data_IF_082670069641
#
_entry.id   IF_082670069641
#
_cell.length_a   1.000
_cell.length_b   1.000
_cell.length_c   1.000
_cell.angle_alpha   90.00
_cell.angle_beta   90.00
_cell.angle_gamma   90.00
#
_symmetry.space_group_name_H-M   'P 1'
#
loop_
_entity.id
_entity.type
_entity.pdbx_description
1 polymer ?
#
# COMPACT_ATOMS: atom_id res chain seq x y z
N UNK A 1 12.36 -2.46 24.44
CA UNK A 1 10.88 -1.35 24.18
C UNK A 1 10.32 -1.05 25.07
N UNK A 2 10.06 0.53 25.07
CA UNK A 2 9.40 0.99 26.39
C UNK A 2 7.43 1.24 26.27
N UNK A 3 7.29 1.76 27.27
CA UNK A 3 5.36 1.78 27.14
C UNK A 3 4.73 2.74 26.15
N UNK A 4 5.58 3.41 25.75
CA UNK A 4 5.35 4.27 24.49
C UNK A 4 5.46 3.54 22.88
N UNK A 5 6.12 2.98 23.20
CA UNK A 5 6.33 2.42 21.80
C UNK A 5 5.47 0.29 21.77
N UNK A 6 5.14 0.16 23.17
CA UNK A 6 3.76 -0.88 23.13
C UNK A 6 2.67 -0.28 23.13
N UNK A 7 2.10 0.93 23.03
CA UNK A 7 1.24 1.42 22.41
C UNK A 7 0.78 1.63 21.27
N UNK A 8 2.23 2.56 20.77
CA UNK A 8 2.17 2.69 19.19
C UNK A 8 2.07 1.07 18.61
N UNK A 9 2.62 0.31 19.00
CA UNK A 9 2.55 -0.79 18.06
C UNK A 9 1.23 -1.98 18.09
N UNK A 10 0.38 -1.61 19.62
CA UNK A 10 -0.94 -2.19 19.88
C UNK A 10 -1.64 -1.06 19.12
N UNK A 11 -1.67 0.07 18.86
CA UNK A 11 -2.74 1.18 18.17
C UNK A 11 -2.21 0.44 16.32
N UNK A 12 -1.20 0.40 16.20
CA UNK A 12 -1.12 -0.28 14.83
C UNK A 12 -1.53 -1.70 14.44
N UNK A 13 -1.79 -2.63 15.46
CA UNK A 13 -2.32 -3.51 15.54
C UNK A 13 -3.50 -3.86 14.95
N UNK A 14 -4.03 -2.97 15.54
CA UNK A 14 -5.74 -2.77 15.57
C UNK A 14 -6.55 -1.71 14.40
N UNK A 15 -5.20 -1.20 14.03
CA UNK A 15 -5.55 -0.23 13.04
C UNK A 15 -5.33 -1.14 11.88
N UNK A 16 -3.97 -1.54 11.76
CA UNK A 16 -4.10 -2.84 10.54
C UNK A 16 -5.01 -4.32 10.48
N UNK A 17 -5.40 -4.32 11.53
CA UNK A 17 -6.40 -5.08 11.37
C UNK A 17 -7.67 -4.57 10.61
N UNK A 18 -7.91 -3.19 11.00
CA UNK A 18 -9.29 -2.86 10.69
C UNK A 18 -8.94 -2.46 8.90
N UNK A 19 -8.17 -2.34 8.57
CA UNK A 19 -7.71 -2.12 7.68
C UNK A 19 -7.57 -3.30 6.43
N UNK A 20 -7.47 -4.44 7.33
CA UNK A 20 -7.41 -5.75 6.35
C UNK A 20 -8.54 -6.38 6.28
N UNK A 21 -9.89 -6.19 7.19
CA UNK A 21 -11.15 -6.14 6.95
C UNK A 21 -11.77 -5.57 5.96
N UNK A 22 -11.32 -3.44 5.93
CA UNK A 22 -12.32 -2.95 4.60
C UNK A 22 -11.52 -3.27 3.49
N UNK A 23 -10.33 -3.72 3.27
CA UNK A 23 -9.85 -4.14 1.97
C UNK A 23 -10.71 -5.56 1.36
N UNK A 24 -11.13 -6.18 1.91
CA UNK A 24 -11.76 -7.42 1.71
C UNK A 24 -13.79 -6.80 1.66
N UNK A 25 -14.09 -5.88 2.47
CA UNK A 25 -15.29 -5.74 2.48
C UNK A 25 -15.56 -4.10 1.83
N UNK A 26 -14.75 -3.82 1.75
CA UNK A 26 -15.33 -2.50 0.53
C UNK A 26 -15.35 -2.92 -0.64
N UNK A 27 -14.73 -3.78 -1.85
CA UNK A 27 -14.60 -4.32 -2.63
C UNK A 27 -16.37 -5.02 -3.15
N UNK A 28 -16.21 -5.91 -1.82
CA UNK A 28 -17.78 -6.96 -1.61
C UNK A 28 -18.98 -5.77 -2.04
N UNK A 29 -18.87 -4.80 -1.00
CA UNK A 29 -20.25 -3.72 -0.84
C UNK A 29 -20.52 -3.19 -2.30
N UNK A 30 -19.27 -2.51 -2.65
CA UNK A 30 -19.13 -1.99 -4.17
C UNK A 30 -20.30 -2.56 -4.86
N UNK A 31 -19.82 -3.86 -5.41
CA UNK A 31 -20.51 -4.84 -6.40
C UNK A 31 -21.59 -4.79 -6.27
N UNK A 32 -22.45 -4.41 -4.80
CA UNK A 32 -24.25 -5.19 -4.44
C UNK A 32 -24.67 -3.44 -4.85
N UNK A 33 -23.77 -2.20 -4.52
CA UNK A 33 -24.11 -1.17 -5.35
C UNK A 33 -24.51 -0.19 -6.19
N UNK A 34 -23.69 -0.98 -7.03
CA UNK A 34 -23.14 -1.03 -9.07
C UNK A 34 -22.48 -1.88 -9.39
N UNK A 35 -23.22 -1.74 -10.69
CA UNK A 35 -22.91 -2.69 -12.03
C UNK A 35 -21.56 -2.17 -12.64
N UNK A 36 -21.48 -0.53 -12.70
CA UNK A 36 -20.54 0.25 -13.09
C UNK A 36 -18.66 -0.21 -12.64
N UNK A 37 -18.33 -0.43 -13.46
CA UNK A 37 -16.53 -1.10 -13.45
C UNK A 37 -16.40 0.27 -13.18
N UNK A 38 -16.55 1.47 -13.59
CA UNK A 38 -15.88 2.80 -13.49
C UNK A 38 -16.18 3.23 -11.77
N UNK A 39 -17.08 2.89 -11.84
CA UNK A 39 -17.65 3.60 -10.43
C UNK A 39 -16.71 2.39 -9.13
N UNK A 40 -17.01 1.35 -9.35
CA UNK A 40 -15.88 0.58 -8.67
C UNK A 40 -14.31 0.82 -8.49
N UNK A 41 -13.89 0.69 -9.83
CA UNK A 41 -12.15 1.33 -9.90
C UNK A 41 -12.73 2.49 -8.97
N UNK A 42 -13.02 3.42 -9.29
CA UNK A 42 -12.89 4.94 -8.61
C UNK A 42 -12.32 4.85 -7.18
N UNK A 43 -13.38 3.83 -6.31
CA UNK A 43 -13.32 3.31 -5.21
C UNK A 43 -11.21 3.48 -4.62
N UNK A 44 -10.48 2.15 -5.56
CA UNK A 44 -9.30 2.03 -5.39
C UNK A 44 -8.93 3.24 -5.87
N UNK A 45 -8.70 3.89 -6.67
CA UNK A 45 -8.33 5.26 -7.00
C UNK A 45 -8.42 6.73 -6.06
N UNK A 46 -9.71 6.39 -5.13
CA UNK A 46 -9.94 7.18 -4.31
C UNK A 46 -8.76 7.34 -3.22
N UNK A 47 -8.50 5.74 -2.69
CA UNK A 47 -7.74 5.63 -1.69
C UNK A 47 -6.23 5.77 -1.92
N UNK A 48 -5.74 5.86 -3.26
CA UNK A 48 -4.42 6.01 -3.58
C UNK A 48 -4.04 7.63 -3.90
N UNK A 49 -5.20 8.57 -4.30
CA UNK A 49 -4.93 9.47 -4.30
C UNK A 49 -4.32 10.92 -3.64
N UNK A 50 -5.30 10.38 -2.13
CA UNK A 50 -4.38 11.45 -1.04
C UNK A 50 -2.90 11.11 -0.82
N UNK A 51 -2.33 10.20 -1.17
CA UNK A 51 -0.87 10.23 -1.54
C UNK A 51 -0.03 10.91 -2.24
N UNK A 52 -0.82 11.33 -3.56
CA UNK A 52 -0.55 12.45 -4.45
C UNK A 52 -0.47 13.99 -4.05
N UNK A 53 -1.53 13.87 -3.65
CA UNK A 53 -1.97 15.51 -2.85
C UNK A 53 -1.91 15.48 -1.24
N UNK A 54 -2.13 14.61 -0.72
CA UNK A 54 -2.07 15.33 0.96
C UNK A 54 -0.79 15.00 1.54
N UNK A 55 0.33 13.73 1.13
CA UNK A 55 1.40 13.35 1.95
C UNK A 55 2.33 14.84 1.99
N UNK A 56 2.43 15.49 0.92
CA UNK A 56 3.40 16.93 1.69
C UNK A 56 2.54 17.60 2.54
N UNK A 57 1.68 18.14 2.50
CA UNK A 57 0.89 19.01 3.87
C UNK A 57 0.82 18.26 4.78
N UNK A 58 0.60 17.01 4.74
CA UNK A 58 0.58 16.27 5.60
C UNK A 58 1.74 16.11 6.95
N UNK A 59 2.90 16.24 6.02
CA UNK A 59 4.32 16.02 6.81
C UNK A 59 4.51 16.97 7.05
N UNK A 60 4.13 17.99 7.11
CA UNK A 60 4.16 19.72 7.55
C UNK A 60 3.47 19.85 8.58
N UNK A 61 2.06 19.35 9.07
CA UNK A 61 1.60 18.80 9.66
C UNK A 61 2.28 18.15 10.82
N UNK A 62 2.33 17.31 10.68
CA UNK A 62 3.59 16.05 11.60
C UNK A 62 4.09 16.79 12.32
N UNK A 63 4.73 17.65 11.61
CA UNK A 63 6.44 18.65 12.66
C UNK A 63 6.15 19.82 12.92
N UNK A 64 4.26 20.13 13.50
CA UNK A 64 4.29 21.27 13.70
C UNK A 64 2.98 21.46 15.06
N UNK A 65 2.52 19.92 14.85
CA UNK A 65 1.31 19.39 15.96
C UNK A 65 1.62 18.01 16.58
N UNK A 66 1.33 17.98 17.92
CA UNK A 66 1.46 16.50 18.58
C UNK A 66 1.00 15.65 17.59
N UNK A 67 2.05 14.50 17.74
CA UNK A 67 1.68 13.67 16.50
C UNK A 67 0.83 12.98 17.37
N UNK A 68 0.23 12.46 18.76
CA UNK A 68 -0.51 11.91 19.26
C UNK A 68 -2.15 12.36 19.13
N UNK A 69 -2.12 13.59 18.87
CA UNK A 69 -3.68 13.80 18.38
C UNK A 69 -3.87 13.79 16.49
N UNK A 70 -2.19 13.89 15.97
CA UNK A 70 -2.92 13.27 14.67
C UNK A 70 -3.11 12.09 13.82
N UNK A 71 -2.55 10.99 14.99
CA UNK A 71 -3.10 9.53 15.48
C UNK A 71 -4.01 9.48 15.81
N UNK A 72 -4.50 10.07 16.67
CA UNK A 72 -6.49 9.99 17.42
C UNK A 72 -6.93 10.19 16.28
N UNK A 73 -6.73 11.85 15.77
CA UNK A 73 -7.87 12.23 14.84
C UNK A 73 -8.13 11.92 13.78
N UNK A 74 -6.89 11.07 13.04
CA UNK A 74 -6.91 10.36 12.02
C UNK A 74 -7.98 8.87 12.21
N UNK A 75 -7.35 8.24 13.44
CA UNK A 75 -8.14 6.70 14.07
C UNK A 75 -9.77 7.45 14.02
N UNK A 76 -9.60 8.85 14.77
CA UNK A 76 -11.30 9.37 15.47
C UNK A 76 -11.93 9.42 13.71
N UNK A 77 -11.85 9.99 12.96
CA UNK A 77 -12.26 10.12 11.74
C UNK A 77 -12.54 8.70 10.66
N UNK A 78 -11.92 7.71 10.80
CA UNK A 78 -11.88 6.79 9.92
C UNK A 78 -12.78 6.37 11.25
N UNK A 79 -12.76 6.43 12.02
CA UNK A 79 -14.38 5.54 12.83
C UNK A 79 -15.19 6.29 12.65
N UNK A 80 -15.84 7.27 12.78
CA UNK A 80 -16.35 7.83 12.44
C UNK A 80 -17.38 7.61 10.94
N UNK A 81 -16.12 7.55 10.10
CA UNK A 81 -16.68 7.62 8.84
C UNK A 81 -17.12 6.17 8.09
N UNK A 82 -16.59 5.06 8.73
CA UNK A 82 -16.83 3.50 8.77
C UNK A 82 -18.27 3.37 9.64
N UNK A 83 -18.21 3.99 11.02
CA UNK A 83 -19.46 4.10 11.42
C UNK A 83 -20.78 4.58 10.82
N UNK A 84 -20.43 5.44 9.78
CA UNK A 84 -22.17 6.03 8.96
C UNK A 84 -22.11 5.14 8.02
N UNK A 85 -21.16 4.43 7.16
CA UNK A 85 -21.40 3.58 6.44
C UNK A 85 -22.12 2.54 7.02
N UNK A 86 -21.27 1.93 7.85
CA UNK A 86 -22.05 0.54 8.77
C UNK A 86 -23.43 0.69 9.25
N UNK A 87 -23.70 2.28 9.03
CA UNK A 87 -25.53 2.33 9.41
C UNK A 87 -26.24 3.00 8.50
N UNK A 88 -25.18 3.19 7.46
CA UNK A 88 -25.90 3.61 6.16
C UNK A 88 -26.28 2.25 5.69
N UNK A 89 -25.72 1.07 5.38
CA UNK A 89 -25.64 -0.17 4.90
C UNK A 89 -27.07 -0.92 5.60
N UNK A 90 -26.71 -0.90 7.38
CA UNK A 90 -27.76 -1.22 8.09
C UNK A 90 -29.34 -0.73 7.75
N UNK A 91 -29.45 0.30 7.26
CA UNK A 91 -30.56 1.17 7.00
C UNK A 91 -31.11 1.15 5.74
N UNK A 92 -29.80 0.63 5.10
CA UNK A 92 -30.32 0.55 3.90
C UNK A 92 -30.39 1.67 2.60
N UNK A 93 -29.71 2.68 3.37
CA UNK A 93 -29.50 3.99 2.76
C UNK A 93 -28.33 4.40 1.84
N UNK A 94 -27.15 3.34 2.22
CA UNK A 94 -25.88 3.92 1.26
C UNK A 94 -25.58 3.54 -0.36
N UNK A 95 -25.05 4.43 -0.54
CA UNK A 95 -24.88 4.62 -1.98
C UNK A 95 -23.03 4.16 -2.46
N UNK A 96 -23.54 4.33 -3.76
CA UNK A 96 -21.65 3.92 -3.85
C UNK A 96 -20.87 5.28 -3.78
N UNK A 97 -21.41 6.50 -4.13
CA UNK A 97 -20.74 7.78 -3.66
C UNK A 97 -20.20 7.49 -1.98
N UNK A 98 -21.16 7.32 -1.06
CA UNK A 98 -20.46 7.61 0.04
C UNK A 98 -19.31 6.26 0.15
N UNK A 99 -19.11 5.40 -0.27
CA UNK A 99 -18.10 4.28 -0.64
C UNK A 99 -17.26 5.10 -0.81
N UNK A 100 -17.20 5.53 -2.07
CA UNK A 100 -16.17 6.67 -2.85
C UNK A 100 -15.41 7.94 -2.17
N UNK A 101 -16.61 8.48 -1.05
CA UNK A 101 -16.29 9.54 -0.63
C UNK A 101 -15.19 9.20 0.56
N UNK A 102 -15.98 7.99 1.48
CA UNK A 102 -15.37 7.47 2.41
C UNK A 102 -13.55 7.12 2.37
N UNK A 103 -13.81 6.16 1.39
CA UNK A 103 -12.40 5.58 0.68
C UNK A 103 -11.42 6.81 0.36
N UNK A 104 -12.05 8.23 -0.04
CA UNK A 104 -10.78 9.22 -0.23
C UNK A 104 -10.19 10.02 0.74
N UNK A 105 -10.99 9.85 2.24
CA UNK A 105 -11.64 10.45 3.39
C UNK A 105 -10.10 9.88 4.39
N UNK A 106 -10.76 8.36 4.25
CA UNK A 106 -9.53 7.30 5.29
C UNK A 106 -8.62 7.44 3.96
N UNK A 107 -8.17 7.20 2.97
CA UNK A 107 -7.10 7.54 2.18
C UNK A 107 -6.12 8.95 3.09
N UNK A 108 -6.61 10.01 3.02
CA UNK A 108 -6.25 10.90 3.98
C UNK A 108 -5.33 10.52 4.77
N UNK A 109 -6.40 10.48 6.10
CA UNK A 109 -6.56 9.45 7.12
C UNK A 109 -5.10 8.28 7.54
N UNK A 110 -5.08 7.93 5.86
CA UNK A 110 -4.04 6.85 6.00
C UNK A 110 -2.70 7.51 5.74
N UNK A 111 -2.34 8.60 5.11
CA UNK A 111 -1.08 9.19 4.95
C UNK A 111 -0.71 9.44 5.83
N UNK A 112 -1.84 10.44 6.45
CA UNK A 112 -1.64 11.03 7.94
C UNK A 112 -1.05 10.13 9.35
N UNK A 113 -1.89 9.14 9.26
CA UNK A 113 -1.19 7.99 10.56
C UNK A 113 0.09 7.51 10.01
N UNK A 114 0.30 6.77 9.01
CA UNK A 114 1.90 6.37 8.62
C UNK A 114 2.75 7.05 8.64
N UNK A 115 2.64 8.45 8.64
CA UNK A 115 3.46 9.36 7.75
C UNK A 115 3.88 9.93 9.67
N UNK A 116 2.94 9.75 10.84
CA UNK A 116 3.51 10.30 11.91
C UNK A 116 3.85 8.84 12.54
N UNK A 117 3.13 7.92 12.79
CA UNK A 117 3.63 6.55 13.56
C UNK A 117 5.65 6.70 12.61
N UNK A 118 5.80 6.42 12.04
CA UNK A 118 7.23 6.40 11.84
C UNK A 118 7.69 7.58 11.52
N UNK A 119 7.19 8.94 12.06
CA UNK A 119 8.01 9.67 12.42
C UNK A 119 8.23 10.01 14.31
N UNK A 120 7.13 8.98 15.03
CA UNK A 120 7.44 8.85 16.08
C UNK A 120 8.86 8.24 17.08
N UNK A 121 9.38 6.74 15.93
CA UNK A 121 10.05 5.69 16.12
C UNK A 121 11.22 6.64 16.44
N UNK A 122 11.60 7.61 16.25
CA UNK A 122 13.37 8.28 16.65
C UNK A 122 12.84 8.94 18.07
N UNK A 123 11.25 9.09 17.62
CA UNK A 123 11.48 9.89 19.43
C UNK A 123 10.91 9.16 21.13
N UNK A 124 10.57 7.61 20.51
CA UNK A 124 9.97 7.13 21.35
C UNK A 124 11.54 5.86 21.65
N UNK A 125 12.16 5.55 21.02
CA UNK A 125 12.75 4.77 20.83
C UNK A 125 14.32 5.10 20.92
N UNK A 126 15.33 4.55 21.33
CA UNK A 126 17.05 4.66 21.34
C UNK A 126 17.53 4.16 19.65
N UNK A 127 18.46 4.90 19.44
CA UNK A 127 19.39 4.35 18.02
C UNK A 127 18.95 2.89 17.86
N UNK A 128 19.50 1.59 18.43
CA UNK A 128 20.07 1.06 18.71
C UNK A 128 18.34 -0.42 18.92
N UNK A 129 17.01 0.63 18.76
CA UNK A 129 16.12 -0.37 18.80
C UNK A 129 15.38 -0.14 17.77
N UNK A 130 15.61 0.60 16.47
CA UNK A 130 14.93 1.49 15.36
C UNK A 130 14.48 0.25 14.41
N UNK A 131 15.30 -0.55 13.90
CA UNK A 131 15.07 -1.63 13.00
C UNK A 131 13.93 -2.29 13.61
N UNK A 132 14.40 -2.59 15.26
CA UNK A 132 13.15 -3.53 15.78
C UNK A 132 11.85 -2.85 15.67
N UNK A 133 11.89 -1.89 16.17
CA UNK A 133 10.81 -0.83 16.00
C UNK A 133 9.98 -1.18 14.20
N UNK A 134 10.60 -0.82 13.85
CA UNK A 134 10.20 -0.53 12.35
C UNK A 134 9.61 -1.79 11.67
N UNK A 135 10.59 -2.89 12.22
CA UNK A 135 9.77 -4.06 12.08
C UNK A 135 9.02 -4.81 12.35
N UNK A 136 8.32 -4.46 13.76
CA UNK A 136 7.05 -5.09 14.31
C UNK A 136 6.26 -4.18 14.40
N UNK A 137 6.14 -2.41 13.56
CA UNK A 137 5.04 -1.73 12.75
C UNK A 137 4.68 -2.50 11.06
N UNK A 138 6.04 -2.78 10.68
CA UNK A 138 5.75 -3.73 9.47
C UNK A 138 5.26 -5.36 9.70
N UNK A 139 5.45 -5.67 10.45
CA UNK A 139 4.55 -7.20 10.52
C UNK A 139 3.52 -6.76 10.67
N UNK A 140 3.08 -5.71 11.50
CA UNK A 140 1.37 -5.31 11.85
C UNK A 140 0.96 -5.24 10.45
N UNK A 141 1.38 -3.93 9.98
CA UNK A 141 1.21 -4.05 8.50
C UNK A 141 1.06 -5.48 7.67
N UNK A 142 1.61 -6.00 7.19
CA UNK A 142 1.89 -7.24 6.80
C UNK A 142 1.34 -8.39 6.98
N UNK A 143 1.33 -8.48 8.17
CA UNK A 143 0.45 -9.75 8.44
C UNK A 143 -0.78 -9.84 9.22
N UNK A 144 -0.86 -8.80 10.41
CA UNK A 144 -2.03 -8.69 10.78
C UNK A 144 -3.84 -8.04 9.68
N UNK A 145 -2.95 -7.20 8.52
CA UNK A 145 -3.83 -6.33 7.67
C UNK A 145 -4.18 -7.48 6.94
N UNK A 146 -2.96 -8.23 6.12
CA UNK A 146 -3.57 -9.22 4.95
C UNK A 146 -3.55 -10.80 5.23
N UNK A 147 -3.00 -11.31 6.83
CA UNK A 147 -3.37 -12.50 7.12
C UNK A 147 -4.31 -12.65 7.95
N UNK A 148 -4.88 -11.64 8.58
CA UNK A 148 -5.90 -12.08 9.77
C UNK A 148 -7.36 -11.22 9.37
N UNK A 149 -7.00 -10.03 8.94
CA UNK A 149 -8.25 -9.36 8.17
C UNK A 149 -9.28 -9.23 7.18
N UNK A 150 -8.12 -9.98 6.10
CA UNK A 150 -8.40 -9.73 5.06
C UNK A 150 -9.58 -11.40 5.29
N UNK A 151 -9.18 -12.53 5.52
CA UNK A 151 -10.23 -13.33 5.90
C UNK A 151 -11.08 -12.98 6.27
N UNK A 152 -10.85 -12.67 7.61
CA UNK A 152 -12.26 -12.37 8.59
C UNK A 152 -13.07 -11.46 8.00
N UNK A 153 -12.96 -10.64 7.22
CA UNK A 153 -13.81 -9.40 6.23
C UNK A 153 -14.36 -10.36 5.89
N UNK A 154 -14.33 -11.49 4.74
CA UNK A 154 -15.23 -11.97 3.99
C UNK A 154 -16.04 -13.15 5.32
N UNK A 155 -15.68 -13.61 6.03
CA UNK A 155 -16.44 -14.52 7.10
C UNK A 155 -17.41 -13.14 7.96
N UNK A 156 -17.10 -12.29 8.40
CA UNK A 156 -17.93 -11.01 8.63
C UNK A 156 -19.17 -10.76 7.40
N UNK A 157 -18.70 -10.31 6.52
CA UNK A 157 -19.70 -10.26 5.42
C UNK A 157 -20.65 -11.28 5.34
N UNK A 158 -20.58 -12.33 5.33
CA UNK A 158 -20.84 -13.67 5.03
C UNK A 158 -22.78 -13.63 6.25
N UNK A 159 -22.12 -13.08 7.73
CA UNK A 159 -23.13 -12.98 8.35
C UNK A 159 -23.87 -11.98 8.78
N UNK A 160 -23.54 -10.88 8.18
CA UNK A 160 -24.19 -9.51 8.18
C UNK A 160 -23.15 -8.53 7.20
N UNK A 161 -23.79 -8.18 6.18
CA UNK A 161 -23.23 -7.24 5.18
C UNK A 161 -22.42 -5.57 5.75
N UNK A 162 -22.87 -5.27 6.91
CA UNK A 162 -22.54 -4.38 7.53
C UNK A 162 -21.65 -4.52 8.93
N UNK A 163 -21.24 -5.90 9.11
CA UNK A 163 -20.80 -6.09 10.20
C UNK A 163 -19.09 -5.86 10.35
N UNK A 164 -18.60 -6.14 9.22
CA UNK A 164 -17.43 -5.54 9.22
C UNK A 164 -17.26 -4.18 9.07
N UNK A 165 -17.97 -3.55 8.34
CA UNK A 165 -17.75 -2.06 8.42
C UNK A 165 -17.64 -1.32 9.80
N UNK A 166 -18.77 -2.12 10.74
CA UNK A 166 -19.23 -1.57 11.85
C UNK A 166 -18.02 -2.10 13.03
N UNK A 167 -17.11 -3.44 12.83
CA UNK A 167 -16.42 -3.50 13.24
C UNK A 167 -14.91 -2.94 13.34
N UNK A 168 -14.85 -2.73 12.25
CA UNK A 168 -13.81 -1.48 11.33
C UNK A 168 -13.73 -0.40 11.99
N UNK A 169 -14.85 -0.34 12.24
CA UNK A 169 -14.97 1.11 13.12
C UNK A 169 -14.46 0.89 14.61
N UNK A 170 -14.85 0.17 15.37
CA UNK A 170 -15.08 0.08 16.38
C UNK A 170 -12.73 -0.15 16.91
N UNK A 171 -12.51 -0.92 15.89
CA UNK A 171 -11.35 -1.36 15.84
C UNK A 171 -10.30 0.17 16.14
N UNK A 172 -10.65 0.80 14.98
CA UNK A 172 -10.15 2.23 14.64
C UNK A 172 -10.42 3.35 16.03
N UNK A 173 -11.89 3.41 16.50
CA UNK A 173 -11.97 3.73 17.91
C UNK A 173 -10.98 3.48 19.07
N UNK A 174 -10.42 2.10 18.96
CA UNK A 174 -9.92 1.24 20.00
C UNK A 174 -8.23 2.20 19.46
N UNK A 175 -7.93 2.17 18.33
CA UNK A 175 -6.62 2.94 17.94
C UNK A 175 -6.21 4.31 18.18
N UNK A 176 -7.61 4.98 18.11
CA UNK A 176 -7.78 6.14 18.39
C UNK A 176 -7.29 6.12 19.96
N UNK A 177 -8.00 5.71 20.70
CA UNK A 177 -7.48 5.64 22.46
C UNK A 177 -6.03 5.17 23.06
N UNK A 178 -5.69 4.33 21.98
CA UNK A 178 -4.67 3.87 22.32
C UNK A 178 -3.40 4.96 21.89
N UNK A 179 -3.44 5.57 20.82
CA UNK A 179 -2.69 6.26 20.88
C UNK A 179 -2.93 7.63 21.49
N UNK A 180 -4.26 7.93 21.89
CA UNK A 180 -4.38 9.17 23.10
C UNK A 180 -3.44 8.97 24.18
N UNK A 181 -3.19 7.18 24.77
CA UNK A 181 -2.81 7.32 25.75
C UNK A 181 -1.69 7.16 25.96
N UNK A 182 -0.73 7.24 24.36
CA UNK A 182 0.65 7.56 24.41
C UNK A 182 1.11 9.07 25.60
N UNK A 183 2.62 8.35 26.40
CA UNK A 183 3.00 9.52 27.37
C UNK A 183 3.55 10.87 26.82
N UNK A 184 3.17 11.53 27.35
CA UNK A 184 3.32 13.00 26.85
C UNK A 184 5.00 13.26 27.33
N UNK A 185 5.34 12.68 28.27
CA UNK A 185 7.22 13.07 28.84
C UNK A 185 8.16 12.70 27.26
N UNK A 186 7.82 11.92 26.62
CA UNK A 186 8.36 10.94 25.92
C UNK A 186 8.48 12.51 24.37
N UNK A 187 8.02 13.42 24.42
CA UNK A 187 7.43 13.86 22.94
C UNK A 187 7.83 15.78 23.28
N UNK A 188 8.41 15.84 24.45
CA UNK A 188 8.10 17.19 24.79
C UNK A 188 10.03 17.72 24.66
N UNK A 189 10.93 16.64 24.49
CA UNK A 189 12.28 17.38 23.90
C UNK A 189 12.53 18.00 22.46
N UNK A 190 11.63 17.33 21.51
CA UNK A 190 12.05 17.95 20.73
C UNK A 190 11.38 19.45 20.02
N UNK A 191 10.64 20.14 20.66
CA UNK A 191 10.09 21.23 20.47
C UNK A 191 11.28 22.63 20.46
N UNK A 192 12.22 22.54 21.37
CA UNK A 192 13.06 23.44 21.84
C UNK A 192 14.09 23.53 20.15
N UNK A 193 14.79 22.51 20.28
CA UNK A 193 15.90 22.39 19.43
C UNK A 193 15.84 22.63 17.86
N UNK A 194 14.37 22.28 17.32
CA UNK A 194 13.93 22.35 15.84
C UNK A 194 14.01 23.94 15.66
N UNK A 195 13.82 25.16 16.15
CA UNK A 195 12.79 26.05 16.24
C UNK A 195 13.64 27.43 15.60
N UNK A 196 15.15 27.17 15.30
CA UNK A 196 15.96 28.54 14.73
C UNK A 196 16.52 27.98 13.38
N UNK A 197 16.66 27.42 12.82
CA UNK A 197 17.56 27.29 11.58
C UNK A 197 17.04 26.81 10.49
N UNK A 198 16.02 25.83 10.27
CA UNK A 198 15.50 25.31 9.18
C UNK A 198 14.05 25.40 9.00
N UNK A 199 13.45 26.32 8.79
CA UNK A 199 11.92 25.92 8.25
C UNK A 199 12.09 25.19 6.63
N UNK A 200 11.55 23.73 6.88
CA UNK A 200 11.72 22.95 5.95
C UNK A 200 11.02 23.69 4.58
N UNK A 201 12.01 23.85 3.82
CA UNK A 201 11.43 24.01 2.30
C UNK A 201 10.64 23.12 1.47
N UNK A 202 9.78 22.89 1.92
CA UNK A 202 9.31 21.65 1.22
C UNK A 202 8.85 21.51 -0.17
N UNK A 203 8.34 22.45 -0.64
CA UNK A 203 8.29 22.56 -1.95
C UNK A 203 9.91 22.63 -3.37
N UNK A 204 10.68 23.25 -2.04
CA UNK A 204 12.05 22.82 -2.53
C UNK A 204 12.63 21.75 -2.57
N UNK A 205 12.28 21.13 -1.24
CA UNK A 205 12.95 18.86 -1.18
C UNK A 205 12.44 18.74 -2.31
N UNK A 206 10.57 19.04 -2.51
CA UNK A 206 10.06 18.10 -3.73
C UNK A 206 10.71 18.55 -5.25
N UNK A 207 10.86 19.65 -4.84
CA UNK A 207 11.69 19.92 -6.44
C UNK A 207 13.36 19.74 -6.63
N UNK A 208 13.60 20.00 -5.13
CA UNK A 208 15.31 18.99 -5.65
C UNK A 208 15.13 17.53 -5.95
N UNK A 209 13.92 16.90 -5.16
CA UNK A 209 14.01 15.34 -5.25
C UNK A 209 13.81 14.95 -6.86
N UNK A 210 12.87 15.70 -7.28
CA UNK A 210 12.62 15.14 -8.63
C UNK A 210 13.40 15.68 -9.66
N UNK A 211 14.25 16.87 -9.76
CA UNK A 211 15.54 17.58 -10.72
C UNK A 211 16.67 16.27 -9.93
N UNK A 212 17.09 16.05 -8.92
CA UNK A 212 17.93 14.71 -8.52
C UNK A 212 17.31 13.37 -9.53
N UNK A 213 16.30 12.78 -8.90
CA UNK A 213 15.67 11.69 -10.07
C UNK A 213 15.63 12.33 -11.84
N UNK A 214 15.18 13.16 -11.89
CA UNK A 214 15.41 13.20 -13.57
C UNK A 214 17.00 13.40 -14.12
N UNK A 215 17.70 14.05 -12.93
CA UNK A 215 19.29 13.92 -13.60
C UNK A 215 19.80 12.95 -13.17
N UNK A 216 19.54 12.29 -12.36
CA UNK A 216 20.35 10.37 -12.35
C UNK A 216 19.82 9.63 -13.33
N UNK A 217 20.34 9.11 -14.22
CA UNK A 217 20.23 8.39 -15.20
C UNK A 217 19.62 7.04 -14.97
N UNK A 218 20.13 6.13 -13.58
CA UNK A 218 19.39 5.02 -13.08
C UNK A 218 18.46 5.19 -12.66
N UNK A 219 18.77 6.37 -11.60
CA UNK A 219 17.60 6.36 -10.97
C UNK A 219 15.85 6.76 -11.76
N UNK A 220 15.93 7.66 -12.24
CA UNK A 220 15.21 8.12 -13.28
C UNK A 220 14.47 7.24 -13.96
N UNK A 221 15.57 5.67 -14.81
CA UNK A 221 14.86 4.97 -15.15
C UNK A 221 14.22 3.78 -14.94
N UNK A 222 14.38 3.46 -13.08
CA UNK A 222 13.81 2.52 -12.21
C UNK A 222 12.33 3.21 -11.56
N UNK A 223 12.32 4.50 -11.45
CA UNK A 223 11.50 5.26 -11.19
C UNK A 223 10.23 4.84 -12.35
N UNK A 224 10.45 5.72 -13.41
CA UNK A 224 9.70 5.60 -14.38
C UNK A 224 9.28 4.24 -14.94
N UNK A 225 10.24 3.25 -14.91
CA UNK A 225 10.04 1.46 -14.86
C UNK A 225 8.96 1.32 -14.03
N UNK A 226 9.19 1.46 -13.10
CA UNK A 226 7.97 1.09 -11.48
C UNK A 226 7.06 1.80 -11.61
N UNK A 227 7.07 3.40 -11.77
CA UNK A 227 5.49 3.89 -12.04
C UNK A 227 4.84 3.57 -13.31
N UNK A 228 5.46 2.78 -14.22
CA UNK A 228 4.62 2.58 -15.40
C UNK A 228 4.06 1.05 -15.29
N UNK A 229 4.46 0.29 -14.64
CA UNK A 229 4.37 -0.94 -14.41
C UNK A 229 3.15 -0.89 -12.75
N UNK A 230 3.50 -0.07 -12.24
CA UNK A 230 2.69 0.49 -11.12
C UNK A 230 1.25 0.64 -11.32
N UNK A 231 1.02 1.23 -12.28
CA UNK A 231 -0.50 1.62 -13.75
C UNK A 231 -0.90 0.33 -14.04
N UNK A 232 -0.05 -0.20 -14.76
CA UNK A 232 -1.03 -1.60 -15.05
C UNK A 232 -1.19 -2.27 -14.37
N UNK A 233 -0.22 -2.57 -12.94
CA UNK A 233 -0.92 -3.47 -11.93
C UNK A 233 -2.06 -3.00 -11.67
N UNK A 234 -1.99 -1.64 -11.15
CA UNK A 234 -3.64 -1.20 -10.93
C UNK A 234 -4.62 -0.86 -11.68
N UNK A 235 -4.45 -1.07 -12.93
CA UNK A 235 -5.32 -1.21 -14.19
C UNK A 235 -5.65 -2.82 -14.05
N UNK A 236 -5.06 -3.78 -13.59
CA UNK A 236 -5.20 -5.22 -14.22
C UNK A 236 -6.21 -5.70 -12.66
N UNK A 237 -5.70 -5.18 -11.17
CA UNK A 237 -6.43 -5.22 -9.95
C UNK A 237 -7.59 -4.72 -9.74
N UNK A 238 -7.77 -2.66 -10.53
CA UNK A 238 -9.54 -2.22 -10.34
C UNK A 238 -10.11 -2.88 -9.93
N UNK A 239 -10.84 -4.05 -10.64
CA UNK A 239 -11.78 -4.49 -10.71
C UNK A 239 -11.50 -6.04 -10.66
N UNK A 240 -10.92 -6.59 -10.60
CA UNK A 240 -10.43 -8.27 -9.94
C UNK A 240 -11.67 -8.91 -8.84
N UNK A 241 -12.21 -7.79 -8.10
CA UNK A 241 -13.68 -8.74 -7.20
C UNK A 241 -14.54 -9.14 -8.28
N UNK A 242 -14.70 -8.37 -9.42
CA UNK A 242 -15.85 -8.42 -10.20
C UNK A 242 -15.60 -9.48 -11.35
N UNK A 243 -14.25 -9.48 -11.59
CA UNK A 243 -13.65 -10.37 -12.62
C UNK A 243 -13.89 -11.79 -11.42
N UNK A 244 -13.17 -11.92 -9.90
CA UNK A 244 -13.23 -13.56 -9.42
C UNK A 244 -15.43 -13.77 -9.41
N UNK A 245 -15.80 -12.88 -9.07
CA UNK A 245 -17.42 -13.05 -8.61
C UNK A 245 -18.51 -13.56 -9.77
N UNK A 246 -17.93 -12.61 -10.86
CA UNK A 246 -18.69 -12.86 -11.73
C UNK A 246 -18.64 -13.74 -12.71
N UNK A 247 -17.43 -13.47 -12.85
CA UNK A 247 -16.96 -14.20 -14.07
C UNK A 247 -16.40 -15.91 -14.18
N UNK A 248 -15.56 -15.63 -12.75
CA UNK A 248 -15.13 -17.16 -11.82
C UNK A 248 -16.00 -17.95 -10.90
N UNK A 249 -16.93 -17.08 -10.68
CA UNK A 249 -18.55 -17.40 -10.26
C UNK A 249 -18.02 -17.74 -8.59
N UNK A 250 -17.11 -17.18 -8.28
CA UNK A 250 -16.74 -17.53 -6.55
C UNK A 250 -17.75 -16.70 -5.25
N UNK A 251 -18.10 -17.31 -4.78
CA UNK A 251 -18.68 -16.75 -3.72
C UNK A 251 -18.28 -15.73 -2.90
N UNK A 252 -18.86 -14.64 -2.62
CA UNK A 252 -18.25 -13.56 -2.40
C UNK A 252 -17.32 -13.97 -0.67
N UNK A 253 -18.01 -14.83 0.24
CA UNK A 253 -17.50 -15.24 1.29
C UNK A 253 -16.22 -15.65 1.25
N UNK A 254 -15.93 -15.91 0.08
CA UNK A 254 -14.31 -16.58 -0.51
C UNK A 254 -13.07 -15.59 -0.54
N UNK A 255 -13.55 -14.28 -1.08
CA UNK A 255 -12.75 -13.08 -1.60
C UNK A 255 -11.43 -12.87 -0.73
N UNK A 256 -11.99 -13.02 0.90
CA UNK A 256 -11.19 -12.48 1.68
C UNK A 256 -9.75 -13.80 1.99
N UNK A 257 -10.61 -14.92 1.78
CA UNK A 257 -9.44 -16.18 1.49
C UNK A 257 -8.20 -15.89 -0.17
N UNK A 258 -8.93 -15.63 -0.86
CA UNK A 258 -7.98 -15.72 -1.71
C UNK A 258 -6.80 -14.64 -1.70
N UNK A 259 -7.20 -13.45 -1.19
CA UNK A 259 -6.31 -12.30 -1.14
C UNK A 259 -5.29 -12.49 0.15
N UNK A 260 -6.14 -13.63 1.00
CA UNK A 260 -4.97 -14.43 1.90
C UNK A 260 -3.78 -14.98 1.80
N UNK A 261 -4.30 -16.16 0.33
CA UNK A 261 -3.55 -17.22 -0.14
C UNK A 261 -2.45 -15.77 -1.08
N UNK A 262 -2.80 -15.13 -1.62
CA UNK A 262 -2.06 -14.32 -2.62
C UNK A 262 -1.29 -13.82 -1.47
N UNK A 263 -1.51 -13.22 -0.61
CA UNK A 263 -0.52 -12.60 0.73
C UNK A 263 0.61 -13.60 1.07
N UNK A 264 0.00 -14.92 1.39
CA UNK A 264 1.12 -16.02 1.98
C UNK A 264 2.03 -16.45 0.39
N UNK A 265 1.83 -16.06 -0.80
CA UNK A 265 2.67 -15.94 -1.93
C UNK A 265 3.70 -14.68 -1.81
N UNK A 266 3.01 -13.88 -1.63
CA UNK A 266 3.96 -12.65 -1.54
C UNK A 266 5.02 -12.71 0.45
N UNK A 267 4.74 -13.40 1.13
CA UNK A 267 5.36 -13.68 2.40
C UNK A 267 6.84 -14.50 2.02
N UNK A 268 6.48 -16.07 1.40
CA UNK A 268 7.00 -16.15 1.04
C UNK A 268 8.38 -15.74 -0.34
N UNK A 269 7.84 -14.78 -1.11
CA UNK A 269 8.69 -13.99 -1.85
C UNK A 269 9.59 -13.58 -1.18
N UNK A 270 9.40 -12.70 -0.26
CA UNK A 270 10.13 -11.78 0.67
C UNK A 270 11.03 -12.71 1.52
N UNK A 271 10.79 -13.87 2.13
CA UNK A 271 11.13 -14.80 3.03
C UNK A 271 12.61 -15.42 1.34
N UNK A 272 12.38 -15.27 0.73
CA UNK A 272 13.35 -16.10 -0.39
C UNK A 272 13.95 -15.23 -0.95
N UNK A 273 13.61 -14.43 -1.11
CA UNK A 273 14.39 -13.05 -1.89
C UNK A 273 15.98 -12.54 -1.48
N UNK A 274 16.10 -12.23 0.32
CA UNK A 274 17.62 -12.62 0.27
C UNK A 274 18.38 -13.65 0.10
N UNK A 275 18.04 -14.87 0.21
CA UNK A 275 18.93 -15.98 -0.15
C UNK A 275 18.82 -15.91 -1.92
N UNK A 276 17.96 -16.11 -2.35
CA UNK A 276 18.38 -16.39 -3.81
C UNK A 276 18.86 -15.01 -4.35
N UNK A 277 18.91 -13.68 -3.59
CA UNK A 277 19.69 -12.42 -4.46
C UNK A 277 20.96 -13.23 -3.92
N UNK A 278 21.41 -13.99 -2.67
CA UNK A 278 22.85 -14.32 -2.60
C UNK A 278 23.29 -15.23 -3.66
N UNK A 279 22.72 -16.10 -3.59
CA UNK A 279 22.81 -16.95 -4.87
C UNK A 279 23.10 -17.02 -6.19
N UNK A 280 21.83 -16.15 -6.64
CA UNK A 280 21.77 -15.73 -8.16
C UNK A 280 22.12 -14.39 -8.59
N UNK A 281 22.46 -13.59 -7.88
CA UNK A 281 22.76 -12.23 -7.89
C UNK A 281 21.42 -11.80 -7.94
N UNK A 282 21.38 -10.11 -7.38
CA UNK A 282 20.43 -9.26 -7.16
C UNK A 282 19.98 -9.10 -8.30
N UNK A 283 20.60 -8.83 -9.32
CA UNK A 283 20.30 -7.83 -10.62
C UNK A 283 19.31 -9.16 -11.56
N UNK A 284 19.25 -10.14 -11.35
CA UNK A 284 18.54 -11.93 -12.23
C UNK A 284 17.48 -11.76 -11.00
N UNK A 285 17.40 -11.94 -9.76
CA UNK A 285 16.22 -11.42 -9.34
C UNK A 285 15.30 -10.84 -9.58
N UNK A 286 16.28 -9.57 -9.02
CA UNK A 286 14.85 -7.95 -9.51
C UNK A 286 14.56 -8.64 -10.88
N UNK A 287 15.45 -9.08 -12.14
CA UNK A 287 14.31 -9.18 -13.13
C UNK A 287 13.63 -10.29 -13.39
N UNK A 288 13.84 -11.15 -13.00
CA UNK A 288 12.69 -12.71 -12.62
C UNK A 288 11.55 -11.80 -11.90
N UNK A 289 11.51 -11.29 -10.57
CA UNK A 289 10.64 -10.88 -10.15
C UNK A 289 9.69 -9.80 -10.80
N UNK A 290 10.28 -8.84 -11.26
CA UNK A 290 9.74 -7.74 -12.66
C UNK A 290 8.97 -8.54 -13.85
N UNK A 291 9.92 -9.44 -14.03
CA UNK A 291 9.22 -9.85 -15.28
C UNK A 291 8.08 -10.78 -15.23
N UNK A 292 8.67 -11.68 -14.27
CA UNK A 292 7.65 -12.41 -13.77
C UNK A 292 6.59 -12.16 -13.11
N UNK A 293 5.78 -11.16 -12.21
CA UNK A 293 5.23 -10.63 -11.93
C UNK A 293 3.83 -9.81 -13.37
N UNK A 294 4.97 -9.36 -14.35
CA UNK A 294 4.17 -8.43 -15.32
C UNK A 294 3.62 -9.42 -15.79
N UNK A 295 4.24 -10.61 -16.42
CA UNK A 295 3.60 -12.33 -17.51
C UNK A 295 2.35 -12.79 -16.54
N UNK A 296 2.90 -12.84 -15.34
CA UNK A 296 1.69 -13.30 -14.36
C UNK A 296 0.59 -12.40 -14.31
N UNK A 297 0.27 -11.50 -14.38
CA UNK A 297 -0.95 -10.43 -14.62
C UNK A 297 -1.25 -10.79 -16.09
N UNK A 298 -0.43 -10.72 -17.20
CA UNK A 298 -1.41 -11.19 -18.13
C UNK A 298 -1.79 -12.82 -18.30
N UNK A 299 -1.27 -13.49 -17.65
CA UNK A 299 -1.95 -14.77 -17.57
C UNK A 299 -3.10 -15.24 -16.50
N UNK A 300 -2.94 -13.83 -15.36
CA UNK A 300 -4.39 -13.86 -14.88
C UNK A 300 -5.59 -13.59 -15.55
N UNK A 301 -5.53 -12.85 -16.80
CA UNK A 301 -6.57 -12.56 -17.62
C UNK A 301 -7.12 -13.57 -18.20
N UNK A 302 -6.06 -15.03 -18.72
CA UNK A 302 -6.69 -15.75 -19.16
C UNK A 302 -6.91 -17.06 -18.16
N UNK A 303 -7.06 -17.18 -17.48
CA UNK A 303 -7.60 -18.11 -16.24
C UNK A 303 -8.60 -18.46 -16.16
N UNK A 304 -8.98 -20.05 -16.44
CA UNK A 304 -10.36 -20.58 -16.95
C UNK A 304 -11.24 -20.66 -15.48
N UNK A 305 -10.60 -20.85 -14.58
CA UNK A 305 -11.52 -21.05 -13.34
C UNK A 305 -10.36 -20.25 -12.35
N UNK A 306 -10.81 -20.32 -11.17
CA UNK A 306 -10.53 -19.87 -9.78
C UNK A 306 -9.43 -20.50 -9.41
N UNK A 307 -8.94 -21.76 -9.56
CA UNK A 307 -7.90 -22.92 -8.87
C UNK A 307 -6.75 -21.87 -9.80
N UNK A 308 -6.65 -21.81 -10.98
CA UNK A 308 -5.87 -21.56 -12.13
C UNK A 308 -5.28 -20.00 -11.66
N UNK A 309 -6.11 -19.13 -11.37
CA UNK A 309 -6.36 -17.88 -11.16
C UNK A 309 -5.98 -17.85 -9.59
N UNK A 310 -6.00 -18.04 -8.63
CA UNK A 310 -5.23 -18.03 -7.45
C UNK A 310 -3.82 -19.15 -7.57
N UNK A 311 -4.05 -20.59 -8.44
CA UNK A 311 -2.15 -19.94 -8.46
C UNK A 311 -1.25 -19.10 -8.86
N UNK A 312 -1.48 -18.43 -10.05
CA UNK A 312 -0.71 -17.41 -10.52
C UNK A 312 -0.96 -16.17 -9.82
N UNK A 313 -2.25 -15.73 -8.83
CA UNK A 313 -2.53 -14.24 -8.13
C UNK A 313 -0.73 -14.82 -6.81
N UNK A 314 -0.93 -16.27 -6.76
CA UNK A 314 -0.13 -16.71 -5.72
C UNK A 314 1.10 -16.55 -5.90
N UNK A 315 1.15 -17.18 -7.01
CA UNK A 315 3.13 -16.84 -7.91
C UNK A 315 3.48 -15.31 -8.18
N UNK A 316 2.13 -14.53 -8.65
CA UNK A 316 2.34 -13.10 -9.08
C UNK A 316 2.82 -12.33 -6.99
N UNK A 317 1.76 -12.61 -6.24
CA UNK A 317 2.45 -12.55 -4.73
C UNK A 317 3.76 -12.44 -4.74
N UNK A 318 4.69 -13.72 -4.76
CA UNK A 318 5.96 -14.09 -4.68
C UNK A 318 6.77 -13.07 -5.48
N UNK A 319 6.84 -13.40 -6.70
CA UNK A 319 7.34 -12.32 -7.85
C UNK A 319 7.40 -10.89 -7.79
N UNK A 320 6.30 -9.89 -7.09
CA UNK A 320 6.25 -8.80 -6.79
C UNK A 320 6.78 -8.33 -5.41
N UNK A 321 6.87 -9.36 -4.82
CA UNK A 321 7.48 -8.85 -2.96
C UNK A 321 9.25 -9.25 -3.33
N UNK A 322 9.39 -10.20 -4.47
CA UNK A 322 10.93 -10.39 -4.26
C UNK A 322 11.34 -8.76 -4.77
N UNK A 323 10.47 -8.95 -6.29
CA UNK A 323 10.99 -7.16 -6.67
C UNK A 323 10.84 -6.19 -5.74
N UNK A 324 10.15 -6.06 -4.68
CA UNK A 324 9.97 -5.08 -3.80
C UNK A 324 10.95 -4.85 -2.71
N UNK A 325 11.50 -5.88 -2.44
CA UNK A 325 12.52 -6.36 -1.31
C UNK A 325 14.02 -5.94 -2.30
N UNK A 326 14.10 -6.38 -3.36
CA UNK A 326 15.60 -6.10 -3.76
C UNK A 326 15.39 -4.96 -4.71
N UNK A 327 14.70 -4.11 -5.16
CA UNK A 327 14.47 -2.83 -5.43
C UNK A 327 14.65 -1.96 -4.44
N UNK A 328 13.75 -1.63 -3.63
CA UNK A 328 14.47 -1.60 -1.78
C UNK A 328 15.66 -1.27 -1.28
N UNK A 329 16.88 -2.58 -1.70
CA UNK A 329 17.71 -2.50 -1.24
C UNK A 329 18.68 -1.62 -2.43
N UNK A 330 18.38 -1.43 -3.75
CA UNK A 330 19.01 -1.09 -4.46
C UNK A 330 18.82 0.15 -4.65
N UNK A 331 17.72 1.11 -4.32
CA UNK A 331 17.77 2.49 -3.86
C UNK A 331 18.62 2.90 -2.57
N UNK A 332 18.77 1.87 -1.60
CA UNK A 332 19.27 2.73 -0.83
C UNK A 332 20.97 2.20 -0.84
N UNK A 333 21.92 1.41 -1.84
CA UNK A 333 22.99 1.28 -2.48
C UNK A 333 23.09 2.56 -3.44
N UNK A 334 22.22 3.26 -4.10
CA UNK A 334 22.26 3.95 -5.00
C UNK A 334 21.83 5.60 -4.68
N UNK A 335 20.97 5.93 -3.87
CA UNK A 335 21.11 7.14 -3.05
C UNK A 335 21.73 7.10 -1.87
N UNK A 336 22.58 8.14 -1.90
CA UNK A 336 23.49 8.57 -0.43
C UNK A 336 22.56 8.78 0.58
N UNK A 337 23.28 8.35 1.67
CA UNK A 337 22.48 8.38 3.09
C UNK A 337 21.75 9.71 3.52
N UNK A 338 22.07 10.86 3.11
CA UNK A 338 22.09 12.20 3.79
C UNK A 338 20.74 12.44 2.58
N UNK A 339 20.26 11.76 1.75
CA UNK A 339 19.71 12.20 0.36
C UNK A 339 18.58 11.75 0.71
N UNK A 340 18.58 10.69 1.22
CA UNK A 340 17.33 9.04 0.97
C UNK A 340 16.35 9.42 1.60
N UNK A 341 16.04 9.93 2.64
CA UNK A 341 14.60 10.59 3.13
C UNK A 341 14.03 11.26 1.81
N UNK A 342 14.12 12.13 1.53
CA UNK A 342 14.06 13.44 0.44
C UNK A 342 14.19 12.54 -0.75
N UNK A 343 14.69 11.65 -1.61
CA UNK A 343 14.37 11.46 -2.69
C UNK A 343 13.79 10.64 -2.34
N UNK A 344 13.48 9.54 -1.62
CA UNK A 344 12.22 8.03 -1.24
C UNK A 344 11.56 8.67 -1.18
N UNK A 345 10.85 9.55 -0.42
CA UNK A 345 9.71 10.21 -0.65
C UNK A 345 9.17 10.85 -1.76
N UNK A 346 10.16 11.64 -2.12
CA UNK A 346 9.50 11.62 -3.72
C UNK A 346 9.29 11.19 -4.73
N UNK A 347 10.17 9.78 -4.66
CA UNK A 347 9.84 8.62 -5.35
C UNK A 347 8.35 7.69 -4.91
N UNK A 348 8.46 8.19 -3.56
CA UNK A 348 6.95 7.24 -3.46
C UNK A 348 5.90 7.56 -3.91
N UNK A 349 6.16 9.37 -3.86
CA UNK A 349 5.01 10.12 -4.38
C UNK A 349 4.38 9.33 -6.06
N UNK A 350 5.39 10.32 -6.61
CA UNK A 350 5.32 9.88 -8.15
C UNK A 350 5.07 8.52 -8.46
N UNK A 351 5.27 7.56 -7.83
CA UNK A 351 4.97 5.94 -8.17
C UNK A 351 3.38 5.30 -7.61
N UNK A 352 3.21 5.61 -6.12
CA UNK A 352 1.91 5.80 -5.87
C UNK A 352 0.95 6.53 -6.63
N UNK A 353 1.44 7.44 -6.88
CA UNK A 353 0.28 8.61 -7.12
C UNK A 353 -0.02 8.49 -8.50
N UNK A 354 0.56 8.13 -9.31
CA UNK A 354 0.01 7.25 -10.72
C UNK A 354 -0.72 6.51 -10.78
N UNK A 355 -0.96 5.50 -9.87
CA UNK A 355 -1.80 4.57 -9.18
C UNK A 355 -3.30 4.65 -10.00
N UNK A 356 -3.61 5.54 -9.31
CA UNK A 356 -5.11 5.89 -9.29
C UNK A 356 -5.34 6.76 -10.88
N UNK A 357 -4.84 6.77 -11.64
CA UNK A 357 -4.99 6.90 -13.52
C UNK A 357 -4.82 5.39 -14.01
N UNK A 358 -4.25 4.53 -13.22
CA UNK A 358 -4.23 2.92 -13.89
C UNK A 358 -5.58 2.09 -13.12
N UNK A 359 -5.96 2.68 -11.83
CA UNK A 359 -7.19 2.02 -11.80
C UNK A 359 -8.53 2.48 -12.12
N UNK A 360 -8.68 3.76 -12.67
CA UNK A 360 -9.71 4.03 -13.81
C UNK A 360 -9.39 4.02 -15.27
N UNK A 361 -8.49 3.66 -15.42
CA UNK A 361 -8.39 3.38 -16.65
C UNK A 361 -8.55 1.80 -16.66
N UNK A 362 -8.37 1.00 -15.93
CA UNK A 362 -8.85 -0.27 -15.64
C UNK A 362 -10.46 -0.51 -15.56
N UNK A 363 -11.58 0.61 -14.93
CA UNK A 363 -12.80 0.25 -14.69
C UNK A 363 -12.93 0.46 -15.99
N UNK A 364 -12.46 1.63 -17.22
CA UNK A 364 -12.87 1.84 -18.41
C UNK A 364 -12.71 0.97 -19.19
N UNK A 365 -11.63 -0.05 -19.38
CA UNK A 365 -11.91 -1.35 -20.01
C UNK A 365 -12.65 -2.07 -19.47
N UNK A 366 -12.89 -2.58 -18.10
CA UNK A 366 -13.60 -3.59 -18.04
C UNK A 366 -14.74 -3.86 -17.98
N UNK A 367 -15.40 -2.31 -19.00
CA UNK A 367 -16.73 -2.10 -18.99
C UNK A 367 -17.00 -2.99 -20.42
N UNK A 368 -15.84 -3.21 -21.01
CA UNK A 368 -15.96 -3.88 -22.35
C UNK A 368 -15.69 -5.37 -21.92
N UNK A 369 -14.73 -5.70 -21.09
CA UNK A 369 -14.76 -7.32 -20.48
C UNK A 369 -13.38 -7.08 -19.29
N UNK A 370 -14.00 -8.12 -18.25
CA UNK A 370 -13.59 -7.87 -16.92
C UNK A 370 -12.05 -8.29 -17.05
N UNK A 371 -11.79 -9.33 -18.47
CA UNK A 371 -10.53 -9.80 -18.61
C UNK A 371 -9.53 -8.77 -19.15
N UNK A 372 -9.76 -7.56 -20.15
CA UNK A 372 -9.37 -6.49 -20.63
C UNK A 372 -8.53 -5.76 -19.86
N UNK A 373 -8.62 -5.38 -18.75
CA UNK A 373 -7.75 -4.47 -17.88
C UNK A 373 -6.25 -5.43 -17.43
N UNK A 374 -6.28 -6.68 -17.61
CA UNK A 374 -5.33 -7.81 -16.57
C UNK A 374 -4.74 -7.71 -18.55
N UNK A 375 -5.46 -7.98 -19.50
CA UNK A 375 -4.85 -8.26 -20.68
C UNK A 375 -3.57 -6.69 -21.27
N UNK A 376 -4.57 -5.82 -21.33
CA UNK A 376 -3.76 -4.62 -22.00
C UNK A 376 -3.01 -4.18 -20.50
N UNK A 377 -3.19 -3.87 -19.27
CA UNK A 377 -1.73 -4.36 -18.18
C UNK A 377 -1.07 -4.81 -18.24
N UNK A 378 -1.24 -6.02 -18.36
CA UNK A 378 -0.27 -6.93 -18.34
C UNK A 378 0.68 -7.45 -19.83
N UNK A 379 0.23 -7.36 -20.89
CA UNK A 379 1.24 -6.66 -22.27
C UNK A 379 1.78 -5.42 -22.37
N UNK A 380 1.37 -4.68 -21.71
CA UNK A 380 2.61 -3.53 -21.62
C UNK A 380 3.40 -3.58 -20.65
N UNK A 381 2.87 -3.90 -19.11
CA UNK A 381 3.94 -3.95 -18.17
C UNK A 381 5.09 -5.34 -18.59
N UNK A 382 4.50 -6.35 -19.35
CA UNK A 382 5.55 -7.56 -19.65
C UNK A 382 6.36 -6.98 -20.54
N UNK A 383 6.02 -5.58 -21.45
CA UNK A 383 6.89 -5.63 -22.91
C UNK A 383 7.91 -4.51 -22.15
N UNK A 384 7.36 -3.67 -21.18
CA UNK A 384 8.18 -2.70 -20.03
C UNK A 384 9.58 -3.19 -19.62
N UNK A 385 8.92 -4.30 -18.46
CA UNK A 385 9.96 -5.27 -18.13
C UNK A 385 10.92 -6.38 -18.58
N UNK A 386 10.54 -6.73 -20.15
CA UNK A 386 11.33 -7.13 -20.83
C UNK A 386 12.35 -6.43 -21.66
N UNK A 387 12.10 -5.33 -21.96
CA UNK A 387 13.23 -4.35 -22.65
C UNK A 387 13.70 -3.47 -21.75
N UNK A 388 13.57 -3.57 -20.56
CA UNK A 388 14.41 -3.31 -19.28
C UNK A 388 15.12 -4.12 -18.93
N UNK A 389 15.55 -5.32 -19.30
CA UNK A 389 15.88 -6.78 -18.82
C UNK A 389 17.90 -6.05 -18.67
N UNK A 390 18.34 -5.67 -20.18
CA UNK A 390 19.69 -5.05 -20.28
C UNK A 390 19.70 -3.85 -19.08
N UNK A 391 18.92 -2.90 -18.80
CA UNK A 391 19.07 -2.14 -18.02
C UNK A 391 19.03 -2.48 -16.54
N UNK A 392 18.62 -3.40 -15.92
CA UNK A 392 18.75 -4.34 -14.35
C UNK A 392 19.87 -5.45 -14.35
N UNK A 393 19.88 -5.87 -15.56
CA UNK A 393 21.17 -6.86 -15.29
C UNK A 393 22.38 -5.72 -15.18
N UNK A 394 22.26 -4.79 -15.84
CA UNK A 394 23.56 -3.79 -15.97
C UNK A 394 23.69 -2.90 -14.74
N UNK A 395 22.81 -2.49 -13.16
CA UNK A 395 23.19 -1.93 -12.07
C UNK A 395 23.57 -2.55 -11.01
N UNK A 396 23.80 -4.44 -10.69
CA UNK A 396 24.23 -4.97 -10.22
C UNK A 396 25.47 -5.15 -10.61
N UNK A 397 26.12 -5.16 -11.89
CA UNK A 397 27.54 -4.82 -11.95
C UNK A 397 28.52 -4.38 -11.29
N UNK A 398 27.54 -2.69 -11.58
CA UNK A 398 27.86 -1.96 -11.08
C UNK A 398 28.08 -1.48 -9.81
N UNK A 399 26.94 -2.00 -9.01
CA UNK A 399 27.01 -1.96 -7.71
C UNK A 399 27.53 -3.19 -6.73
N UNK A 400 28.34 -4.58 -7.31
CA UNK A 400 28.74 -5.63 -7.44
C UNK A 400 30.41 -5.35 -7.51
N UNK A 401 30.73 -4.22 -8.00
CA UNK A 401 31.91 -3.88 -8.22
C UNK A 401 32.39 -2.69 -7.13
N UNK A 402 31.27 -2.28 -6.70
CA UNK A 402 32.14 -0.89 -5.64
C UNK A 402 31.82 -1.69 -4.32
N UNK A 403 31.14 -2.69 -3.88
CA UNK A 403 31.91 -3.79 -2.63
C UNK A 403 32.85 -4.27 -2.92
#
# INVERSE_FOLDING_TARGET
MGPAFNRLWAGSIVSNLADGVLIAAAPLLAITLTDSTVLISIIGAMVMLPWLLFAIPIGALVDRVDRRFILAASNAIRSAVIGIVALGIATGHVTIFWLIASAFVIGICEVANDTTAQSLIPQILDEEHYEKGNSRLQISETVIQGFIGSPLSGFLYALAMWLPFFINSIGYAVAMLLALSIPIQYLQDVRVESSKENKPHFVEDIKFGIKYLYNHKVLRRLVVTTATIGVCYSMGTATMVLFIIKELELAPKYFGVILTIQGLGALLGAIVAPKASKKFGRSIMMTIGITGSSVILLAQGFAPNIYIFVALATLGGFAIAQWNILLMATYQTVIPNELYGRIHGTRRTLVWGMMPIGSVLGGVLAHYSLRLPMYVGGIIASVIAISSIKFFMSIASKTEAAQ
#
